data_IF_333048635973
#
_entry.id   IF_333048635973
#
_cell.length_a   1.000
_cell.length_b   1.000
_cell.length_c   1.000
_cell.angle_alpha   90.00
_cell.angle_beta   90.00
_cell.angle_gamma   90.00
#
_symmetry.space_group_name_H-M   'P 1'
#
loop_
_entity.id
_entity.type
_entity.pdbx_description
1 polymer ?
#
# COMPACT_ATOMS: atom_id res chain seq x y z
N UNK A 1 -5.71 -8.11 -32.94
CA UNK A 1 -5.98 -9.51 -32.18
C UNK A 1 -6.56 -9.87 -31.02
N UNK A 2 -8.39 -9.87 -30.79
CA UNK A 2 -8.63 -9.94 -29.98
C UNK A 2 -8.51 -11.70 -28.93
N UNK A 3 -7.97 -11.51 -27.65
CA UNK A 3 -7.38 -12.74 -27.19
C UNK A 3 -8.88 -13.69 -26.21
N UNK A 4 -9.77 -13.19 -26.49
CA UNK A 4 -11.23 -13.42 -25.93
C UNK A 4 -12.17 -13.82 -26.90
N UNK A 5 -11.70 -14.76 -27.46
CA UNK A 5 -13.26 -15.25 -28.61
C UNK A 5 -14.33 -16.08 -28.28
N UNK A 6 -15.33 -15.73 -27.21
CA UNK A 6 -16.19 -17.21 -26.23
C UNK A 6 -16.77 -17.90 -26.89
N UNK A 7 -16.78 -18.16 -28.40
CA UNK A 7 -17.25 -19.11 -29.75
C UNK A 7 -16.38 -20.03 -29.94
N UNK A 8 -15.25 -19.94 -29.65
CA UNK A 8 -14.36 -20.79 -30.32
C UNK A 8 -14.46 -21.75 -29.52
N UNK A 9 -14.96 -23.15 -29.80
CA UNK A 9 -15.34 -24.84 -28.91
C UNK A 9 -13.72 -25.09 -28.49
N UNK A 10 -13.31 -24.56 -27.59
CA UNK A 10 -12.03 -25.34 -26.95
C UNK A 10 -12.01 -27.05 -27.14
N UNK A 11 -11.59 -27.55 -28.19
CA UNK A 11 -11.46 -29.12 -28.63
C UNK A 11 -10.30 -29.49 -27.35
N UNK A 12 -9.72 -28.86 -26.52
CA UNK A 12 -8.47 -29.23 -26.39
C UNK A 12 -8.95 -30.08 -25.23
N UNK A 13 -8.51 -31.25 -24.77
CA UNK A 13 -8.48 -32.22 -23.64
C UNK A 13 -7.56 -31.72 -22.80
N UNK A 14 -8.35 -31.26 -21.32
CA UNK A 14 -7.56 -31.18 -20.43
C UNK A 14 -7.55 -32.76 -19.73
N UNK A 15 -6.75 -32.29 -18.39
CA UNK A 15 -6.59 -33.68 -17.31
C UNK A 15 -6.36 -32.75 -15.85
N UNK A 16 -7.06 -32.78 -14.93
CA UNK A 16 -6.68 -32.24 -13.55
C UNK A 16 -5.76 -32.78 -12.84
N UNK A 17 -4.65 -31.60 -12.33
CA UNK A 17 -3.66 -31.91 -11.70
C UNK A 17 -3.50 -31.03 -10.38
N UNK A 18 -3.00 -31.50 -9.70
CA UNK A 18 -3.40 -31.05 -7.84
C UNK A 18 -1.60 -30.71 -7.78
N UNK A 19 -0.90 -30.01 -6.88
CA UNK A 19 0.29 -29.74 -6.48
C UNK A 19 0.16 -30.14 -4.91
N UNK A 20 1.90 -30.30 -4.23
CA UNK A 20 2.44 -30.76 -3.19
C UNK A 20 1.02 -29.39 -2.34
N UNK A 21 0.49 -28.37 -2.31
CA UNK A 21 0.19 -27.80 -1.44
C UNK A 21 -1.60 -28.22 -1.70
N UNK A 22 -2.39 -29.40 -2.20
CA UNK A 22 -3.92 -29.27 -2.57
C UNK A 22 -4.39 -28.64 -3.26
N UNK A 23 -3.78 -27.88 -4.59
CA UNK A 23 -4.08 -26.98 -5.27
C UNK A 23 -4.53 -27.41 -6.43
N UNK A 24 -5.80 -27.37 -7.41
CA UNK A 24 -6.45 -27.71 -8.22
C UNK A 24 -6.13 -27.34 -9.42
N UNK A 25 -5.87 -27.65 -10.61
CA UNK A 25 -5.70 -27.24 -11.82
C UNK A 25 -5.82 -27.79 -12.93
N UNK A 26 -5.75 -27.20 -13.79
CA UNK A 26 -6.17 -28.07 -15.23
C UNK A 26 -4.64 -28.11 -15.62
N UNK A 27 -4.66 -29.04 -16.67
CA UNK A 27 -3.29 -28.77 -17.56
C UNK A 27 -3.48 -29.57 -19.20
N UNK A 28 -3.37 -29.34 -19.95
CA UNK A 28 -3.13 -30.02 -21.28
C UNK A 28 -2.59 -31.23 -20.96
N UNK A 29 -4.09 -32.39 -21.77
CA UNK A 29 -3.28 -34.11 -21.18
C UNK A 29 -2.24 -34.54 -22.07
N UNK A 30 -1.92 -33.55 -23.24
CA UNK A 30 -0.66 -33.96 -25.08
C UNK A 30 0.94 -33.61 -23.86
N UNK A 31 0.31 -32.65 -22.60
CA UNK A 31 1.83 -32.43 -22.22
C UNK A 31 2.17 -33.26 -21.04
N UNK A 32 3.44 -33.77 -20.70
CA UNK A 32 3.91 -33.89 -19.57
C UNK A 32 3.70 -32.95 -18.14
N UNK A 33 3.28 -33.21 -17.12
CA UNK A 33 3.36 -32.41 -15.63
C UNK A 33 4.15 -31.98 -15.29
N UNK A 34 3.95 -30.05 -14.86
CA UNK A 34 5.08 -29.47 -14.47
C UNK A 34 5.62 -30.40 -13.38
N UNK A 35 6.88 -29.91 -12.83
CA UNK A 35 7.40 -30.55 -11.89
C UNK A 35 6.70 -30.17 -10.78
N UNK A 36 6.27 -30.87 -9.72
CA UNK A 36 5.26 -30.94 -8.27
C UNK A 36 3.98 -30.54 -8.72
N UNK A 37 3.60 -31.25 -9.60
CA UNK A 37 2.52 -31.36 -9.87
C UNK A 37 1.75 -32.69 -10.48
N UNK A 38 1.06 -33.48 -10.12
CA UNK A 38 0.63 -34.46 -10.36
C UNK A 38 -0.96 -34.92 -10.79
N UNK A 39 -1.82 -35.96 -11.19
CA UNK A 39 -2.49 -36.58 -11.71
C UNK A 39 -3.75 -36.79 -10.72
N UNK A 40 -5.15 -35.68 -10.79
CA UNK A 40 -5.87 -35.77 -10.38
C UNK A 40 -6.71 -37.03 -9.87
N UNK A 41 -6.78 -37.80 -11.14
CA UNK A 41 -7.68 -39.13 -11.75
C UNK A 41 -9.10 -38.07 -13.07
N UNK A 42 -8.68 -37.19 -13.26
CA UNK A 42 -10.01 -36.39 -14.00
C UNK A 42 -9.25 -35.86 -15.22
N UNK A 43 -10.04 -36.68 -16.46
CA UNK A 43 -9.36 -35.84 -17.64
C UNK A 43 -10.80 -35.42 -18.59
N UNK A 44 -10.93 -34.76 -19.40
CA UNK A 44 -11.86 -34.20 -20.24
C UNK A 44 -11.63 -32.47 -21.17
N UNK A 45 -13.07 -32.45 -21.44
CA UNK A 45 -13.22 -30.88 -21.87
C UNK A 45 -12.71 -29.99 -20.79
N UNK A 46 -12.41 -28.96 -20.89
CA UNK A 46 -12.49 -28.02 -19.81
C UNK A 46 -13.22 -27.56 -18.85
N UNK A 47 -14.63 -27.51 -19.47
CA UNK A 47 -16.03 -27.82 -18.66
C UNK A 47 -16.14 -28.77 -17.70
N UNK A 48 -15.87 -29.90 -17.56
CA UNK A 48 -15.52 -31.18 -17.13
C UNK A 48 -14.67 -31.00 -16.24
N UNK A 49 -13.76 -30.57 -16.71
CA UNK A 49 -12.53 -30.30 -15.63
C UNK A 49 -12.69 -29.41 -14.37
N UNK A 50 -13.26 -28.30 -14.83
CA UNK A 50 -13.64 -27.62 -14.23
C UNK A 50 -14.87 -27.52 -12.84
N UNK A 51 -15.69 -28.45 -13.62
CA UNK A 51 -16.93 -29.02 -12.76
C UNK A 51 -16.61 -30.12 -11.66
N UNK A 52 -15.60 -30.89 -12.06
CA UNK A 52 -15.09 -31.60 -11.27
C UNK A 52 -13.85 -30.84 -9.89
N UNK A 53 -12.91 -30.14 -10.60
CA UNK A 53 -12.50 -29.40 -9.20
C UNK A 53 -13.52 -28.49 -8.63
N UNK A 54 -14.70 -27.99 -8.96
CA UNK A 54 -15.48 -27.39 -8.25
C UNK A 54 -16.19 -28.27 -7.04
N UNK A 55 -16.09 -29.31 -7.37
CA UNK A 55 -16.83 -30.41 -6.62
C UNK A 55 -16.13 -30.70 -5.57
N UNK A 56 -14.45 -31.28 -6.02
CA UNK A 56 -13.60 -32.11 -4.99
C UNK A 56 -12.77 -30.91 -3.86
N UNK A 57 -12.45 -29.86 -4.27
CA UNK A 57 -11.85 -28.66 -4.12
C UNK A 57 -12.89 -27.88 -2.83
N UNK A 58 -12.82 -28.61 -1.99
CA UNK A 58 -14.11 -28.07 -1.00
C UNK A 58 -13.37 -26.98 0.38
N UNK A 59 -11.92 -27.08 0.38
CA UNK A 59 -11.06 -25.76 0.89
C UNK A 59 -9.99 -25.83 0.10
N UNK A 60 -9.81 -24.67 0.08
CA UNK A 60 -8.93 -23.52 -0.90
C UNK A 60 -7.89 -23.54 -0.43
N UNK A 61 -7.82 -23.53 1.44
CA UNK A 61 -6.89 -23.32 2.10
C UNK A 61 -5.30 -24.27 1.95
N UNK A 62 -4.13 -23.52 1.74
CA UNK A 62 -3.03 -24.24 1.48
C UNK A 62 -2.87 -25.52 2.58
N UNK A 63 -2.68 -26.47 1.82
CA UNK A 63 -1.69 -27.41 2.79
C UNK A 63 -0.95 -27.65 3.84
N UNK A 64 -0.33 -26.35 3.93
CA UNK A 64 0.77 -26.18 4.85
C UNK A 64 0.40 -25.05 5.60
N UNK A 65 -0.43 -24.26 5.84
CA UNK A 65 -1.48 -23.44 6.37
C UNK A 65 -2.38 -24.27 7.63
N UNK A 66 -2.78 -25.25 6.56
CA UNK A 66 -3.70 -26.02 7.17
C UNK A 66 -3.18 -26.87 8.41
N UNK A 67 -1.83 -27.56 7.96
CA UNK A 67 -0.70 -28.19 9.12
C UNK A 67 -0.49 -27.32 10.34
N UNK A 68 -0.28 -26.00 9.89
CA UNK A 68 0.13 -24.93 10.95
C UNK A 68 -0.79 -25.07 11.91
N UNK A 69 -2.83 -24.67 11.42
CA UNK A 69 -3.66 -24.29 12.33
C UNK A 69 -3.93 -25.69 12.97
N UNK A 70 -3.92 -26.74 12.85
CA UNK A 70 -3.29 -28.09 13.72
C UNK A 70 -2.66 -27.95 14.49
N UNK A 71 -1.35 -27.85 13.94
CA UNK A 71 -0.56 -27.62 14.69
C UNK A 71 -0.63 -26.50 15.85
N UNK A 72 -1.18 -25.42 15.79
CA UNK A 72 -1.34 -24.38 16.96
C UNK A 72 -2.70 -24.85 17.73
N UNK A 73 -3.77 -25.24 17.02
CA UNK A 73 -4.84 -26.10 17.95
C UNK A 73 -4.48 -27.20 19.03
N UNK A 74 -3.40 -28.09 18.43
CA UNK A 74 -2.90 -29.07 18.91
C UNK A 74 -1.94 -27.85 20.02
N UNK A 75 -0.80 -27.30 20.15
CA UNK A 75 -0.06 -26.44 20.82
C UNK A 75 -0.57 -25.29 20.69
N UNK A 76 -1.53 -24.60 21.26
CA UNK A 76 -1.75 -23.13 21.38
C UNK A 76 0.01 -21.91 21.76
N UNK A 77 0.13 -21.13 21.29
CA UNK A 77 0.98 -20.24 21.80
C UNK A 77 0.38 -19.82 23.28
N UNK A 78 1.68 -20.06 24.04
CA UNK A 78 1.20 -19.51 25.34
C UNK A 78 0.41 -17.87 25.26
N UNK A 79 -0.91 -17.71 25.76
CA UNK A 79 -1.20 -16.13 26.06
C UNK A 79 -0.56 -14.78 25.72
N UNK A 80 -0.29 -13.74 24.66
CA UNK A 80 0.64 -12.74 24.56
C UNK A 80 0.40 -12.29 26.44
N UNK A 81 1.82 -12.36 26.83
CA UNK A 81 2.55 -11.35 28.16
C UNK A 81 1.16 -10.04 27.98
N UNK A 82 0.65 -9.78 29.38
CA UNK A 82 -0.49 -8.98 29.57
C UNK A 82 1.04 -7.59 29.63
N UNK A 83 0.32 -6.50 28.02
CA UNK A 83 1.61 -5.49 28.53
C UNK A 83 1.75 -5.09 29.40
N UNK A 84 3.39 -4.90 29.60
CA UNK A 84 3.60 -4.56 30.77
C UNK A 84 3.17 -2.98 30.87
N UNK A 85 2.91 -2.12 32.12
CA UNK A 85 2.27 -1.32 32.36
C UNK A 85 3.31 -0.31 32.93
N UNK A 86 4.61 -0.29 32.75
CA UNK A 86 5.41 0.23 32.98
C UNK A 86 6.73 0.05 31.48
N UNK A 87 6.20 -0.08 30.29
CA UNK A 87 6.58 -0.42 28.74
C UNK A 87 6.38 1.03 28.65
N UNK A 88 7.89 2.52 27.90
CA UNK A 88 7.63 3.38 27.62
C UNK A 88 6.18 2.95 26.72
N UNK A 89 5.01 3.97 26.14
CA UNK A 89 4.55 3.95 25.42
C UNK A 89 5.54 4.59 24.16
N UNK A 90 5.51 3.93 23.01
CA UNK A 90 6.02 4.68 21.85
C UNK A 90 5.66 5.77 21.56
N UNK A 91 6.11 7.03 21.34
CA UNK A 91 5.49 8.21 21.08
C UNK A 91 4.56 8.08 19.90
N UNK A 92 3.45 8.25 19.76
CA UNK A 92 2.84 7.91 18.31
C UNK A 92 3.55 9.17 16.89
N UNK A 93 3.51 8.53 15.56
CA UNK A 93 4.13 9.21 14.98
C UNK A 93 3.77 11.14 14.79
N UNK A 94 2.37 10.56 14.72
CA UNK A 94 1.33 12.48 15.58
C UNK A 94 2.42 13.24 16.72
N UNK A 95 2.93 12.55 17.65
CA UNK A 95 3.38 12.72 18.37
C UNK A 95 5.15 13.62 18.05
N UNK A 96 5.91 12.42 17.66
CA UNK A 96 6.82 12.43 17.26
C UNK A 96 7.28 13.71 16.18
N UNK A 97 6.23 13.96 15.18
CA UNK A 97 6.06 14.74 14.33
C UNK A 97 5.41 16.71 14.70
N UNK A 98 5.05 16.57 15.54
CA UNK A 98 4.26 17.85 16.68
C UNK A 98 5.74 18.10 17.17
N UNK A 99 6.55 17.54 18.16
CA UNK A 99 7.32 17.87 18.76
C UNK A 99 8.95 18.83 18.36
N UNK A 100 8.93 18.60 16.85
CA UNK A 100 9.95 19.67 16.41
C UNK A 100 9.82 20.05 14.87
N UNK A 101 10.99 20.65 14.60
CA UNK A 101 10.60 20.76 12.97
C UNK A 101 11.61 19.68 12.51
N UNK A 102 10.65 18.66 11.34
CA UNK A 102 11.54 17.98 10.29
C UNK A 102 12.13 18.28 9.33
N UNK A 103 13.17 17.20 8.40
CA UNK A 103 13.85 18.24 7.41
C UNK A 103 12.04 17.22 6.59
N UNK A 104 11.90 17.87 5.18
CA UNK A 104 10.96 17.68 4.77
C UNK A 104 11.03 17.76 2.78
N UNK A 105 10.28 16.72 2.30
CA UNK A 105 10.44 17.78 0.54
C UNK A 105 9.41 17.17 0.12
N UNK A 106 8.80 17.62 -1.67
CA UNK A 106 7.91 17.89 -2.17
C UNK A 106 7.86 16.70 -2.55
N UNK A 107 6.95 15.86 -2.10
CA UNK A 107 6.38 14.58 -2.92
C UNK A 107 6.00 14.17 -4.50
N UNK A 108 7.15 14.55 -5.26
CA UNK A 108 6.03 14.80 -6.83
C UNK A 108 7.22 13.54 -7.29
N UNK A 109 6.34 13.12 -8.30
CA UNK A 109 6.35 12.28 -9.03
C UNK A 109 5.95 12.08 -10.10
N UNK A 110 6.51 11.37 -11.85
CA UNK A 110 7.88 11.02 -11.29
C UNK A 110 9.39 11.78 -10.80
N UNK A 111 9.21 12.89 -11.60
CA UNK A 111 10.23 13.88 -11.46
C UNK A 111 9.80 14.99 -10.31
N UNK A 112 10.69 15.50 -9.97
CA UNK A 112 10.76 16.80 -8.90
C UNK A 112 11.32 17.93 -9.62
N UNK A 113 9.80 18.62 -9.57
CA UNK A 113 10.42 19.79 -10.73
C UNK A 113 9.50 21.19 -10.06
N UNK A 114 9.99 22.60 -9.61
CA UNK A 114 9.34 22.76 -9.39
C UNK A 114 7.64 23.47 -10.64
N UNK A 115 7.79 23.26 -11.56
CA UNK A 115 6.20 23.88 -12.00
C UNK A 115 5.30 22.41 -11.55
N UNK A 116 5.95 21.10 -11.37
CA UNK A 116 4.41 20.50 -10.92
C UNK A 116 4.67 20.85 -9.41
N UNK A 117 5.64 21.21 -8.69
CA UNK A 117 4.88 21.64 -7.48
C UNK A 117 3.92 23.13 -7.41
N UNK A 118 4.32 23.52 -8.32
CA UNK A 118 3.42 24.74 -8.52
C UNK A 118 1.66 24.18 -9.03
N UNK A 119 1.77 23.47 -10.08
CA UNK A 119 0.82 22.88 -10.26
C UNK A 119 -0.59 22.20 -9.14
N UNK A 120 0.30 21.81 -8.24
CA UNK A 120 0.10 20.85 -7.00
C UNK A 120 -0.39 22.21 -6.04
N UNK A 121 -0.08 22.93 -6.04
CA UNK A 121 -0.43 24.15 -5.31
C UNK A 121 -1.67 25.21 -5.93
N UNK A 122 -1.81 24.75 -6.84
CA UNK A 122 -2.88 24.79 -8.34
C UNK A 122 -3.87 24.38 -7.43
N UNK A 123 -3.56 23.19 -7.34
CA UNK A 123 -5.02 22.56 -7.35
C UNK A 123 -4.94 22.51 -6.09
N UNK A 124 -4.92 22.90 -5.14
CA UNK A 124 -5.18 23.12 -3.37
C UNK A 124 -4.66 21.84 -3.06
N UNK A 125 -3.63 20.34 -3.16
CA UNK A 125 -3.04 19.56 -2.79
C UNK A 125 -2.09 19.19 -3.12
N UNK A 126 -1.07 19.24 -2.52
CA UNK A 126 0.22 19.04 -2.21
C UNK A 126 0.68 17.68 -1.11
N UNK A 127 1.95 16.87 -1.36
CA UNK A 127 2.47 15.85 -1.06
C UNK A 127 3.94 16.40 -0.20
N UNK A 128 3.75 16.36 0.99
CA UNK A 128 4.94 16.60 1.91
C UNK A 128 5.14 15.31 2.38
N UNK A 129 6.84 15.21 1.96
CA UNK A 129 7.43 13.69 2.85
C UNK A 129 8.48 14.08 3.99
N UNK A 130 8.00 13.53 4.64
CA UNK A 130 9.05 13.97 6.48
C UNK A 130 10.09 12.91 6.07
N UNK A 131 11.51 12.85 5.72
CA UNK A 131 12.84 12.19 5.34
C UNK A 131 13.00 11.76 6.34
N UNK A 132 13.26 12.19 7.91
CA UNK A 132 13.71 10.75 8.80
C UNK A 132 12.39 10.34 9.82
N UNK A 133 12.02 10.35 8.94
CA UNK A 133 10.69 9.25 9.68
C UNK A 133 11.35 8.20 8.62
N UNK A 134 11.07 6.49 9.61
CA UNK A 134 11.67 5.32 9.22
C UNK A 134 10.03 4.68 8.02
N UNK A 135 11.49 4.91 6.84
CA UNK A 135 10.96 4.72 5.83
C UNK A 135 10.37 5.93 4.80
N UNK A 136 10.67 6.75 5.36
CA UNK A 136 9.42 8.16 4.78
C UNK A 136 8.40 8.57 4.94
N UNK A 137 7.95 9.59 5.63
CA UNK A 137 6.06 9.43 5.59
C UNK A 137 5.75 10.85 4.70
N UNK A 138 4.91 10.30 3.58
CA UNK A 138 4.38 11.25 2.56
C UNK A 138 3.26 11.62 2.83
N UNK A 139 2.77 12.88 3.02
CA UNK A 139 1.23 12.88 3.78
C UNK A 139 0.89 13.80 2.75
N UNK A 140 -0.44 13.90 2.23
CA UNK A 140 -1.48 14.68 1.34
C UNK A 140 -1.53 15.47 2.26
N UNK A 141 -1.39 16.69 2.10
CA UNK A 141 -2.09 17.92 2.79
C UNK A 141 -3.31 18.71 2.02
N UNK A 142 -3.99 19.06 2.16
CA UNK A 142 -4.45 20.07 1.46
C UNK A 142 -5.09 21.33 1.75
N UNK A 143 -4.53 22.02 1.03
CA UNK A 143 -3.63 23.20 1.54
C UNK A 143 -4.69 24.69 2.07
N UNK A 144 -4.48 25.01 3.16
CA UNK A 144 -5.66 26.45 3.50
C UNK A 144 -4.71 27.52 2.96
N UNK A 145 -5.81 28.15 1.52
CA UNK A 145 -4.84 29.00 0.83
C UNK A 145 -4.50 30.55 1.60
N UNK A 146 -5.33 31.02 3.10
CA UNK A 146 -5.67 31.75 3.41
C UNK A 146 -4.12 32.03 4.08
N UNK A 147 -3.57 31.29 4.77
CA UNK A 147 -2.77 30.83 5.36
C UNK A 147 -1.19 29.89 4.89
N UNK A 148 -1.28 29.50 3.66
CA UNK A 148 -0.14 29.67 2.92
C UNK A 148 0.64 31.07 2.18
N UNK A 149 1.84 31.38 2.10
CA UNK A 149 2.43 32.56 1.74
C UNK A 149 3.26 32.02 0.48
N UNK A 150 3.15 32.68 -0.69
CA UNK A 150 3.47 32.39 -1.86
C UNK A 150 4.33 33.31 -2.41
N UNK A 151 4.90 34.65 -1.53
CA UNK A 151 5.25 35.72 -1.95
C UNK A 151 6.78 35.87 -1.97
N UNK A 152 7.46 35.28 -1.49
CA UNK A 152 8.54 35.01 -1.80
C UNK A 152 9.18 34.03 -2.87
N UNK A 153 8.33 33.43 -3.41
CA UNK A 153 8.57 32.42 -4.64
C UNK A 153 8.47 32.76 -5.92
N UNK A 154 10.12 32.33 -6.46
CA UNK A 154 10.06 32.55 -7.84
C UNK A 154 9.96 31.43 -8.57
N UNK A 155 8.20 30.89 -9.27
CA UNK A 155 8.54 29.73 -9.36
C UNK A 155 8.96 29.64 -11.17
N UNK A 156 9.45 31.11 -11.96
CA UNK A 156 10.27 30.38 -13.23
C UNK A 156 11.76 30.45 -12.78
N UNK A 157 12.26 30.84 -11.91
CA UNK A 157 13.52 30.64 -12.04
C UNK A 157 13.90 29.91 -11.08
N UNK A 158 12.86 29.53 -10.45
CA UNK A 158 12.89 28.25 -9.33
C UNK A 158 13.40 28.36 -8.26
N UNK A 159 13.49 29.95 -7.82
CA UNK A 159 14.34 30.31 -6.42
C UNK A 159 13.34 30.76 -5.56
N UNK A 160 13.72 31.46 -4.10
CA UNK A 160 12.72 31.32 -3.10
C UNK A 160 12.44 29.91 -2.27
N UNK A 161 11.12 30.76 -1.09
CA UNK A 161 10.84 29.64 -0.65
C UNK A 161 8.90 29.79 -0.30
N UNK A 162 8.61 28.88 -0.29
CA UNK A 162 7.17 29.11 0.20
C UNK A 162 6.91 28.77 1.43
N UNK A 163 5.68 29.31 1.95
CA UNK A 163 4.92 28.61 3.50
C UNK A 163 3.74 27.80 3.32
N UNK A 164 3.98 26.56 3.31
CA UNK A 164 2.81 25.77 2.94
C UNK A 164 1.88 25.36 4.19
N UNK A 165 0.75 25.80 3.93
CA UNK A 165 0.04 25.01 5.30
C UNK A 165 -1.11 24.46 4.87
N UNK A 166 -1.71 23.39 5.74
CA UNK A 166 -3.18 22.72 5.21
C UNK A 166 -3.68 21.75 6.15
N UNK A 167 -4.97 21.31 6.34
CA UNK A 167 -5.23 20.70 7.50
C UNK A 167 -5.28 18.92 6.61
N UNK A 168 -5.12 18.28 7.47
CA UNK A 168 -4.86 16.65 7.17
C UNK A 168 -5.35 15.61 8.53
N UNK A 169 -6.05 14.71 8.52
CA UNK A 169 -6.31 13.62 9.47
C UNK A 169 -5.25 12.22 9.69
N UNK A 170 -4.69 12.26 10.71
CA UNK A 170 -3.35 11.04 10.54
C UNK A 170 -3.33 10.47 12.00
N UNK A 171 -3.29 8.71 11.93
CA UNK A 171 -3.97 7.98 12.66
C UNK A 171 -4.68 8.33 13.52
N UNK A 172 -6.28 8.74 12.97
CA UNK A 172 -7.46 9.43 13.54
C UNK A 172 -7.31 10.84 14.34
N UNK A 173 -6.17 11.51 14.23
CA UNK A 173 -5.77 13.19 14.80
C UNK A 173 -5.83 13.75 13.91
N UNK A 174 -7.02 14.87 13.92
CA UNK A 174 -6.78 15.96 13.32
C UNK A 174 -5.58 16.94 13.39
N UNK A 175 -4.94 16.80 12.37
CA UNK A 175 -3.83 17.71 12.06
C UNK A 175 -3.46 19.02 11.28
N UNK A 176 -2.63 19.81 11.27
CA UNK A 176 -2.13 20.89 10.84
C UNK A 176 -0.84 20.62 9.88
N UNK A 177 -0.59 20.89 8.92
CA UNK A 177 0.82 20.26 8.62
C UNK A 177 1.37 21.61 7.98
N UNK A 178 2.39 22.00 8.70
CA UNK A 178 3.12 23.75 8.57
C UNK A 178 4.97 23.64 7.68
N UNK A 179 4.80 23.81 6.69
CA UNK A 179 6.09 23.64 5.98
C UNK A 179 6.88 25.01 5.74
N UNK A 180 7.82 24.79 5.15
CA UNK A 180 8.72 25.84 4.63
C UNK A 180 9.81 24.73 3.44
N UNK A 181 9.49 25.58 2.15
CA UNK A 181 10.24 24.70 1.29
C UNK A 181 10.78 25.74 0.41
N UNK A 182 12.10 25.62 0.17
CA UNK A 182 13.02 26.10 -0.91
C UNK A 182 12.29 25.34 -2.42
N UNK A 183 12.29 25.92 -3.50
CA UNK A 183 11.88 26.08 -4.56
C UNK A 183 13.39 25.05 -5.29
N UNK A 184 14.37 25.72 -4.85
CA UNK A 184 15.74 25.13 -5.55
C UNK A 184 16.29 23.80 -5.17
N UNK A 185 15.73 23.39 -4.11
CA UNK A 185 16.03 21.95 -3.28
C UNK A 185 14.79 21.00 -3.56
N UNK A 186 13.43 21.61 -3.39
CA UNK A 186 12.15 20.92 -3.20
C UNK A 186 12.17 20.71 -1.95
N UNK A 187 12.79 21.07 -0.78
CA UNK A 187 13.04 20.82 0.45
C UNK A 187 13.11 21.97 1.68
N UNK A 188 12.51 21.25 2.63
CA UNK A 188 12.94 22.13 3.95
C UNK A 188 13.11 21.80 4.84
N UNK A 189 11.74 22.47 5.73
CA UNK A 189 11.48 22.28 7.23
C UNK A 189 9.92 22.30 7.53
N UNK A 190 9.40 20.92 7.95
CA UNK A 190 8.35 20.96 8.39
C UNK A 190 8.00 20.33 9.40
N UNK A 191 6.27 20.55 10.28
CA UNK A 191 6.20 19.91 11.56
C UNK A 191 4.07 19.92 11.15
N UNK A 192 4.37 19.25 12.20
CA UNK A 192 2.68 18.90 12.47
C UNK A 192 2.22 19.49 13.66
N UNK A 193 0.96 20.36 13.26
CA UNK A 193 0.20 20.70 14.85
C UNK A 193 -1.11 20.13 15.01
N UNK A 194 -1.43 20.14 16.70
CA UNK A 194 -3.10 19.47 16.41
C UNK A 194 -4.09 20.62 16.36
N UNK A 195 -5.04 20.25 15.47
CA UNK A 195 -6.07 21.15 15.55
C UNK A 195 -6.66 20.79 16.76
N UNK A 196 -7.08 21.61 17.83
CA UNK A 196 -7.89 21.20 18.82
C UNK A 196 -9.67 21.56 17.96
N UNK A 197 -10.46 20.41 18.22
CA UNK A 197 -11.83 21.03 17.84
C UNK A 197 -12.29 22.08 18.57
N UNK A 198 -12.41 22.60 18.07
CA UNK A 198 -13.39 23.88 18.45
C UNK A 198 -14.46 23.20 19.14
N UNK A 199 -14.89 23.59 20.02
CA UNK A 199 -16.00 22.55 20.67
C UNK A 199 -17.57 23.32 19.92
#
# INVERSE_FOLDING_TARGET
MSWNDPDREDTTIYKVVLNHEEQYSIWPEYKANPLGWQDAGKSGPKADCLAYIKEVWTDMRPLSLRKKMEEMARNPPPPPAPPDPNRPKEKSLVDRLCENDHPVEAGLRPEKTVKLFKEAIDRNYVHIKFTDTRGGTELGVRLDRDACDFTGADFEAGSGSVHVEGGLTLDYVKVKCIADIELGQLAGRGRLERVEAQA
#
